data_IF_556026874292
#
_entry.id   IF_556026874292
#
_cell.length_a   1.000
_cell.length_b   1.000
_cell.length_c   1.000
_cell.angle_alpha   90.00
_cell.angle_beta   90.00
_cell.angle_gamma   90.00
#
_symmetry.space_group_name_H-M   'P 1'
#
loop_
_entity.id
_entity.type
_entity.pdbx_description
1 polymer ?
#
# COMPACT_ATOMS: atom_id res chain seq x y z
N UNK A 1 -21.04 -23.38 -20.10
CA UNK A 1 -19.94 -23.03 -21.41
C UNK A 1 -19.50 -22.06 -21.42
N UNK A 2 -20.09 -20.90 -21.73
CA UNK A 2 -19.78 -20.03 -22.18
C UNK A 2 -18.71 -19.48 -21.07
N UNK A 3 -19.24 -19.17 -19.72
CA UNK A 3 -18.21 -18.94 -18.67
C UNK A 3 -16.51 -19.66 -18.84
N UNK A 4 -16.54 -20.91 -19.02
CA UNK A 4 -15.69 -21.92 -19.29
C UNK A 4 -14.40 -21.26 -20.69
N UNK A 5 -15.53 -21.01 -21.33
CA UNK A 5 -14.53 -20.47 -22.54
C UNK A 5 -14.22 -19.00 -22.62
N UNK A 6 -14.80 -18.28 -21.80
CA UNK A 6 -14.33 -16.71 -21.45
C UNK A 6 -13.25 -16.95 -20.20
N UNK A 7 -12.87 -17.91 -19.44
CA UNK A 7 -11.99 -18.18 -18.83
C UNK A 7 -10.53 -18.87 -19.17
N UNK A 8 -10.59 -18.98 -20.72
CA UNK A 8 -9.43 -19.38 -21.45
C UNK A 8 -9.45 -18.45 -22.26
N UNK A 9 -9.97 -17.27 -22.27
CA UNK A 9 -10.00 -16.39 -23.51
C UNK A 9 -8.55 -15.29 -22.58
N UNK A 10 -7.61 -15.52 -23.51
CA UNK A 10 -6.43 -14.10 -23.46
C UNK A 10 -7.05 -12.97 -23.26
N UNK A 11 -6.93 -12.29 -21.93
CA UNK A 11 -7.35 -10.90 -21.55
C UNK A 11 -6.79 -10.31 -20.53
N UNK A 12 -6.51 -8.82 -20.93
CA UNK A 12 -5.82 -8.41 -19.69
C UNK A 12 -6.76 -7.59 -19.18
N UNK A 13 -8.15 -7.88 -18.84
CA UNK A 13 -9.10 -7.05 -18.20
C UNK A 13 -9.50 -8.43 -17.47
N UNK A 14 -10.04 -7.71 -16.32
CA UNK A 14 -10.88 -8.65 -15.60
C UNK A 14 -12.38 -8.97 -15.80
N UNK A 15 -13.16 -7.84 -16.50
CA UNK A 15 -14.23 -7.55 -17.39
C UNK A 15 -14.61 -9.01 -17.93
N UNK A 16 -14.68 -9.25 -18.13
CA UNK A 16 -15.37 -9.92 -19.82
C UNK A 16 -15.54 -11.32 -18.35
N UNK A 17 -14.50 -11.86 -17.46
CA UNK A 17 -14.75 -12.85 -16.73
C UNK A 17 -16.06 -12.69 -15.65
N UNK A 18 -15.55 -10.93 -15.30
CA UNK A 18 -16.49 -10.79 -14.35
C UNK A 18 -17.67 -10.46 -14.51
N UNK A 19 -18.17 -10.16 -15.78
CA UNK A 19 -19.73 -9.96 -16.58
C UNK A 19 -20.33 -11.04 -16.77
N UNK A 20 -19.39 -12.19 -17.54
CA UNK A 20 -19.96 -13.36 -17.90
C UNK A 20 -20.42 -14.06 -16.01
N UNK A 21 -19.89 -13.69 -15.20
CA UNK A 21 -20.06 -14.43 -14.12
C UNK A 21 -21.48 -13.82 -13.39
N UNK A 22 -21.00 -12.50 -13.31
CA UNK A 22 -22.41 -11.58 -12.91
C UNK A 22 -23.88 -12.08 -13.59
N UNK A 23 -23.89 -12.19 -14.64
CA UNK A 23 -25.15 -12.54 -15.78
C UNK A 23 -25.62 -14.13 -15.72
N UNK A 24 -24.55 -14.95 -15.04
CA UNK A 24 -25.51 -16.26 -14.09
C UNK A 24 -25.70 -15.96 -13.41
N UNK A 25 -24.66 -15.63 -12.31
CA UNK A 25 -25.24 -15.45 -11.03
C UNK A 25 -26.19 -14.34 -10.40
N UNK A 26 -26.94 -13.70 -11.17
CA UNK A 26 -28.20 -13.17 -11.68
C UNK A 26 -29.20 -14.02 -11.75
N UNK A 27 -28.96 -15.54 -12.44
CA UNK A 27 -29.85 -16.47 -12.36
C UNK A 27 -30.21 -16.73 -11.33
N UNK A 28 -31.89 -16.81 -11.16
CA UNK A 28 -31.79 -18.27 -9.49
C UNK A 28 -31.37 -19.01 -9.30
N UNK A 29 -30.23 -19.57 -8.23
CA UNK A 29 -29.53 -20.59 -7.78
C UNK A 29 -28.33 -20.92 -8.92
N UNK A 30 -27.81 -20.26 -9.60
CA UNK A 30 -26.96 -20.43 -10.55
C UNK A 30 -25.82 -19.91 -9.97
N UNK A 31 -25.69 -19.32 -9.07
CA UNK A 31 -24.30 -19.00 -8.57
C UNK A 31 -23.11 -19.90 -8.25
N UNK A 32 -23.65 -20.88 -7.41
CA UNK A 32 -22.69 -22.43 -6.90
C UNK A 32 -22.35 -22.78 -8.33
N UNK A 33 -23.19 -22.98 -9.45
CA UNK A 33 -22.41 -23.55 -10.54
C UNK A 33 -21.52 -22.48 -11.20
N UNK A 34 -21.71 -21.44 -11.38
CA UNK A 34 -20.73 -20.47 -11.68
C UNK A 34 -19.07 -20.43 -11.35
N UNK A 35 -19.18 -20.66 -9.51
CA UNK A 35 -18.41 -20.92 -8.77
C UNK A 35 -17.25 -22.10 -9.03
N UNK A 36 -18.25 -22.78 -9.44
CA UNK A 36 -17.37 -24.32 -9.73
C UNK A 36 -17.14 -24.54 -10.76
N UNK A 37 -17.54 -23.90 -11.87
CA UNK A 37 -16.60 -23.61 -13.25
C UNK A 37 -15.46 -22.47 -13.09
N UNK A 38 -15.31 -21.68 -12.15
CA UNK A 38 -14.40 -20.85 -12.06
C UNK A 38 -13.26 -21.18 -10.82
N UNK A 39 -13.87 -22.52 -9.85
CA UNK A 39 -12.75 -23.30 -9.66
C UNK A 39 -11.90 -24.24 -10.15
N UNK A 40 -12.93 -25.10 -11.23
CA UNK A 40 -11.87 -25.66 -12.67
C UNK A 40 -11.61 -24.96 -12.99
N UNK A 41 -11.35 -23.91 -13.70
CA UNK A 41 -10.13 -22.82 -13.98
C UNK A 41 -8.70 -22.80 -13.27
N UNK A 42 -9.36 -22.70 -12.34
CA UNK A 42 -7.67 -22.75 -11.41
C UNK A 42 -6.91 -24.12 -11.58
N UNK A 43 -7.30 -24.99 -12.44
CA UNK A 43 -6.58 -26.16 -12.19
C UNK A 43 -5.72 -26.16 -13.99
N UNK A 44 -6.70 -25.30 -14.81
CA UNK A 44 -5.90 -24.95 -16.22
C UNK A 44 -5.27 -24.18 -16.41
N UNK A 45 -4.12 -24.66 -16.99
CA UNK A 45 -2.39 -23.71 -17.35
C UNK A 45 -3.00 -23.14 -18.63
N UNK A 46 -4.00 -22.76 -18.83
CA UNK A 46 -4.34 -21.50 -19.73
C UNK A 46 -5.82 -20.95 -19.58
N UNK A 47 -6.02 -21.17 -18.49
CA UNK A 47 -6.98 -20.24 -17.64
C UNK A 47 -5.98 -19.00 -17.31
N UNK A 48 -6.72 -17.78 -17.63
CA UNK A 48 -6.21 -16.24 -17.17
C UNK A 48 -6.56 -16.13 -15.57
N UNK A 49 -5.51 -15.68 -15.60
CA UNK A 49 -5.98 -14.47 -13.68
C UNK A 49 -7.01 -14.27 -13.26
N UNK A 50 -7.90 -13.57 -14.33
CA UNK A 50 -9.29 -12.99 -14.24
C UNK A 50 -10.53 -14.19 -13.72
N UNK A 51 -10.34 -15.40 -14.17
CA UNK A 51 -10.87 -16.91 -13.53
C UNK A 51 -10.42 -16.84 -12.10
N UNK A 52 -9.18 -16.69 -11.50
CA UNK A 52 -8.58 -16.87 -9.92
C UNK A 52 -9.12 -15.56 -9.47
N UNK A 53 -9.28 -14.59 -9.75
CA UNK A 53 -9.62 -12.99 -9.00
C UNK A 53 -11.15 -13.49 -8.83
N UNK A 54 -11.94 -13.66 -9.64
CA UNK A 54 -13.20 -13.61 -9.96
C UNK A 54 -13.64 -14.69 -8.49
N UNK A 55 -13.02 -16.07 -9.06
CA UNK A 55 -13.32 -17.20 -8.05
C UNK A 55 -13.23 -16.75 -6.41
N UNK A 56 -11.88 -16.33 -6.30
CA UNK A 56 -11.79 -15.97 -4.70
C UNK A 56 -12.42 -14.97 -4.35
N UNK A 57 -13.12 -13.99 -4.93
CA UNK A 57 -14.23 -12.80 -4.73
C UNK A 57 -15.23 -13.66 -4.18
N UNK A 58 -15.83 -13.95 -5.40
CA UNK A 58 -17.25 -14.44 -5.23
C UNK A 58 -17.08 -15.75 -3.59
N UNK A 59 -16.16 -16.51 -3.71
CA UNK A 59 -16.01 -17.93 -2.53
C UNK A 59 -15.54 -17.31 -1.04
N UNK A 60 -15.19 -15.62 -1.22
CA UNK A 60 -14.64 -14.97 -0.04
C UNK A 60 -15.99 -14.66 0.40
N UNK A 61 -16.71 -13.96 -0.55
CA UNK A 61 -17.76 -12.75 -0.36
C UNK A 61 -19.37 -14.21 0.53
N UNK A 62 -18.96 -15.22 -0.17
CA UNK A 62 -20.73 -16.15 0.62
C UNK A 62 -19.38 -16.98 1.71
N UNK A 63 -18.48 -16.54 2.27
CA UNK A 63 -17.79 -17.41 3.36
C UNK A 63 -17.35 -18.45 2.97
N UNK A 64 -17.20 -18.91 1.90
CA UNK A 64 -16.94 -20.46 1.50
C UNK A 64 -15.56 -21.24 2.69
N UNK A 65 -16.07 -22.16 2.79
CA UNK A 65 -15.13 -23.39 3.53
C UNK A 65 -14.07 -23.98 2.59
N UNK A 66 -13.41 -24.23 3.17
CA UNK A 66 -12.31 -25.05 2.72
C UNK A 66 -11.15 -23.93 1.66
N UNK A 67 -11.50 -23.17 1.29
CA UNK A 67 -10.55 -21.91 0.19
C UNK A 67 -8.85 -21.87 0.36
N UNK A 68 -8.37 -22.14 1.80
CA UNK A 68 -6.78 -22.35 1.95
C UNK A 68 -6.77 -23.53 1.33
N UNK A 69 -7.23 -24.53 2.02
CA UNK A 69 -6.94 -25.66 1.12
C UNK A 69 -6.37 -25.94 -0.09
N UNK A 70 -7.84 -25.46 -0.52
CA UNK A 70 -7.67 -25.59 -2.31
C UNK A 70 -6.68 -24.90 -2.70
N UNK A 71 -6.56 -23.49 -2.13
CA UNK A 71 -4.93 -22.09 -2.79
C UNK A 71 -4.21 -23.12 -2.28
N UNK A 72 -3.70 -23.88 -1.39
CA UNK A 72 -2.49 -24.81 -1.02
C UNK A 72 -2.33 -25.99 -1.31
N UNK A 73 -2.94 -26.47 -2.24
CA UNK A 73 -3.06 -27.80 -2.92
C UNK A 73 -2.36 -27.12 -4.14
N UNK A 74 -2.94 -26.56 -4.51
CA UNK A 74 -2.82 -25.35 -5.95
C UNK A 74 -0.99 -24.73 -6.15
N UNK A 75 -0.69 -24.21 -4.87
CA UNK A 75 0.53 -23.39 -4.88
C UNK A 75 0.66 -22.13 -5.98
N UNK A 76 -0.13 -21.72 -6.49
CA UNK A 76 0.24 -20.94 -7.18
C UNK A 76 0.37 -21.14 -9.02
N UNK A 77 -0.04 -22.81 -9.20
CA UNK A 77 0.99 -23.04 -10.19
C UNK A 77 0.74 -23.09 -11.77
N UNK A 78 -0.85 -22.43 -11.63
CA UNK A 78 -1.24 -21.55 -12.53
C UNK A 78 -1.74 -19.97 -12.43
N UNK A 79 -1.42 -19.35 -13.78
CA UNK A 79 -1.95 -17.94 -13.42
C UNK A 79 -2.86 -17.79 -13.09
N UNK A 80 -4.58 -18.33 -13.37
CA UNK A 80 -5.51 -18.44 -12.09
C UNK A 80 -5.68 -18.82 -10.98
N UNK A 81 -4.48 -20.25 -10.10
CA UNK A 81 -4.61 -20.03 -9.19
C UNK A 81 -3.60 -19.32 -8.14
N UNK A 82 -2.52 -18.42 -8.68
CA UNK A 82 -1.31 -17.66 -8.25
C UNK A 82 -2.42 -16.21 -8.35
N UNK A 83 -3.34 -15.67 -9.03
CA UNK A 83 -4.53 -14.27 -9.25
C UNK A 83 -4.96 -14.52 -7.83
N UNK A 84 -5.85 -15.74 -7.80
CA UNK A 84 -6.50 -16.61 -6.61
C UNK A 84 -6.22 -16.12 -5.65
N UNK A 85 -5.13 -16.25 -5.46
CA UNK A 85 -4.18 -16.08 -3.77
C UNK A 85 -4.03 -15.00 -3.67
N UNK A 86 -3.49 -14.29 -4.76
CA UNK A 86 -3.52 -12.82 -4.27
C UNK A 86 -4.66 -11.88 -3.99
N UNK A 87 -5.42 -12.69 -4.53
CA UNK A 87 -6.79 -11.94 -4.15
C UNK A 87 -7.49 -12.14 -2.78
N UNK A 88 -7.26 -13.26 -2.42
CA UNK A 88 -7.73 -13.61 -0.94
C UNK A 88 -6.41 -12.90 -0.11
N UNK A 89 -5.35 -12.88 0.00
CA UNK A 89 -4.69 -11.95 0.93
C UNK A 89 -5.17 -11.03 0.72
N UNK A 90 -5.84 -10.35 -0.80
CA UNK A 90 -6.39 -8.79 -0.16
C UNK A 90 -7.49 -8.81 0.51
N UNK A 91 -8.39 -9.64 0.47
CA UNK A 91 -9.51 -9.82 0.98
C UNK A 91 -9.58 -9.84 2.25
N UNK A 92 -8.50 -10.66 3.08
CA UNK A 92 -8.14 -10.91 4.38
C UNK A 92 -7.81 -9.39 4.90
N UNK A 93 -7.23 -8.51 3.91
CA UNK A 93 -6.37 -7.61 4.49
C UNK A 93 -7.36 -6.58 4.73
N UNK A 94 -8.64 -6.40 3.58
CA UNK A 94 -9.55 -5.26 3.75
C UNK A 94 -10.54 -5.72 4.15
N UNK A 95 -11.02 -6.94 5.14
CA UNK A 95 -11.85 -7.22 6.04
C UNK A 95 -11.25 -7.57 7.51
N UNK A 96 -9.61 -6.78 7.79
CA UNK A 96 -8.88 -6.99 8.71
C UNK A 96 -8.67 -8.40 9.64
N UNK A 97 -8.64 -9.37 8.70
CA UNK A 97 -8.65 -10.76 9.50
C UNK A 97 -7.31 -10.66 9.70
N UNK A 98 -7.07 -10.05 10.33
CA UNK A 98 -5.87 -10.22 11.12
C UNK A 98 -4.92 -11.52 11.11
N UNK A 99 -5.52 -12.20 12.21
CA UNK A 99 -5.20 -13.41 12.54
C UNK A 99 -5.20 -14.70 11.87
N UNK A 100 -6.48 -14.59 10.70
CA UNK A 100 -6.58 -15.47 9.75
C UNK A 100 -5.16 -15.36 8.44
N UNK A 101 -4.85 -14.15 8.04
CA UNK A 101 -3.89 -13.56 7.39
C UNK A 101 -3.08 -13.94 7.70
N UNK A 102 -2.60 -13.86 9.05
CA UNK A 102 -0.99 -14.07 9.51
C UNK A 102 -0.71 -15.95 9.55
N UNK A 103 -1.88 -16.22 10.10
CA UNK A 103 -1.75 -18.05 9.92
C UNK A 103 -1.48 -18.81 8.47
N UNK A 104 -2.35 -17.56 7.14
CA UNK A 104 -2.07 -18.50 6.26
C UNK A 104 -0.61 -18.31 5.60
N UNK A 105 -0.40 -17.09 5.67
CA UNK A 105 1.02 -16.67 5.26
C UNK A 105 2.13 -17.50 5.62
N UNK A 106 1.89 -18.02 7.38
CA UNK A 106 2.76 -18.90 7.68
C UNK A 106 2.53 -20.14 7.39
N UNK A 107 1.63 -20.62 6.88
CA UNK A 107 1.38 -22.22 6.63
C UNK A 107 1.87 -22.09 5.03
N UNK A 108 2.05 -21.17 4.41
CA UNK A 108 2.16 -20.83 2.65
C UNK A 108 3.70 -20.25 2.36
N UNK A 109 4.37 -20.02 3.93
CA UNK A 109 5.54 -19.39 3.53
C UNK A 109 6.44 -19.65 1.86
N UNK A 110 6.85 -20.72 1.93
CA UNK A 110 8.24 -21.25 1.34
C UNK A 110 7.31 -20.97 -0.64
N UNK A 111 6.34 -21.41 -0.50
CA UNK A 111 5.85 -20.70 -2.48
C UNK A 111 5.50 -19.44 -1.84
N UNK A 112 4.90 -19.04 -1.28
CA UNK A 112 4.79 -17.25 -1.35
C UNK A 112 5.52 -16.93 -1.44
N UNK A 113 6.83 -17.21 -0.87
CA UNK A 113 8.13 -16.74 -0.82
C UNK A 113 8.89 -16.80 -2.37
N UNK A 114 8.47 -18.23 -3.05
CA UNK A 114 9.17 -18.56 -4.08
C UNK A 114 8.52 -17.93 -5.69
N UNK A 115 7.35 -16.58 -5.07
CA UNK A 115 6.51 -16.12 -6.28
C UNK A 115 7.47 -14.34 -6.00
N UNK A 116 7.46 -14.22 -6.53
CA UNK A 116 7.43 -12.52 -6.35
C UNK A 116 6.93 -11.90 -6.22
N UNK A 117 5.80 -11.83 -7.40
CA UNK A 117 4.09 -11.66 -6.86
C UNK A 117 3.29 -11.64 -5.97
N UNK A 118 3.35 -12.94 -5.27
CA UNK A 118 2.27 -13.54 -3.90
C UNK A 118 3.66 -12.88 -3.03
N UNK A 119 4.62 -12.78 -2.80
CA UNK A 119 5.90 -12.31 -1.83
C UNK A 119 5.12 -10.54 -2.19
N UNK A 120 5.31 -9.81 -2.83
CA UNK A 120 4.92 -8.46 -3.06
C UNK A 120 3.24 -8.25 -2.53
N UNK A 121 2.30 -9.21 -2.72
CA UNK A 121 0.40 -9.13 -2.25
C UNK A 121 0.72 -9.61 -1.02
N UNK A 122 1.37 -10.42 -0.19
CA UNK A 122 1.13 -11.25 0.98
C UNK A 122 1.93 -9.75 2.00
N UNK A 123 3.28 -9.18 1.39
CA UNK A 123 3.71 -7.93 1.95
C UNK A 123 2.96 -6.87 2.28
N UNK A 124 2.43 -6.53 1.46
CA UNK A 124 0.82 -5.57 1.13
C UNK A 124 -0.28 -5.78 1.96
N UNK A 125 -0.38 -7.26 1.97
CA UNK A 125 -1.85 -7.55 2.80
C UNK A 125 -1.22 -7.40 4.44
N UNK A 126 -0.34 -7.61 4.58
CA UNK A 126 0.51 -7.36 5.85
C UNK A 126 0.60 -5.78 6.23
N UNK A 127 0.94 -5.15 5.41
CA UNK A 127 1.08 -4.06 5.58
C UNK A 127 0.03 -3.46 5.98
N UNK A 128 -1.39 -3.63 4.83
CA UNK A 128 -2.41 -3.04 5.16
C UNK A 128 -3.05 -3.32 6.80
N UNK A 129 -3.15 -4.47 6.95
CA UNK A 129 -3.28 -4.73 8.08
C UNK A 129 -2.58 -4.30 9.65
N UNK A 130 -1.51 -3.08 9.40
CA UNK A 130 -0.67 -2.90 10.53
C UNK A 130 0.18 -3.32 10.95
N UNK A 131 0.92 -4.95 10.79
CA UNK A 131 1.16 -6.05 11.23
C UNK A 131 2.97 -5.73 10.93
N UNK A 132 3.04 -4.60 11.08
CA UNK A 132 4.76 -3.89 10.85
C UNK A 132 5.60 -4.50 11.37
N UNK A 133 5.78 -5.65 12.71
CA UNK A 133 6.76 -6.38 12.36
C UNK A 133 6.70 -7.04 11.89
N UNK A 134 5.79 -8.02 11.33
CA UNK A 134 5.64 -9.41 10.54
C UNK A 134 5.94 -8.36 9.16
N UNK A 135 5.62 -7.38 8.75
CA UNK A 135 5.64 -7.02 7.02
C UNK A 135 7.63 -7.02 7.48
N UNK A 136 8.13 -6.09 8.20
CA UNK A 136 9.57 -6.17 8.23
C UNK A 136 10.33 -7.49 7.84
N UNK A 137 9.79 -8.55 9.07
CA UNK A 137 10.00 -9.67 8.33
C UNK A 137 10.24 -10.38 7.20
N UNK A 138 9.01 -10.69 7.10
CA UNK A 138 8.42 -10.91 5.33
C UNK A 138 9.12 -10.18 4.52
N UNK A 139 9.59 -9.16 4.54
CA UNK A 139 10.34 -8.13 3.34
C UNK A 139 11.86 -8.44 3.83
N UNK A 140 12.56 -9.34 4.78
CA UNK A 140 14.02 -9.84 5.16
C UNK A 140 14.37 -9.87 3.55
N UNK A 141 15.42 -9.24 3.68
CA UNK A 141 16.49 -9.69 2.02
C UNK A 141 15.80 -9.29 0.86
N UNK A 142 15.27 -7.76 0.86
CA UNK A 142 14.24 -7.29 -0.32
C UNK A 142 15.74 -6.77 -1.10
N UNK A 143 16.73 -7.25 -0.84
CA UNK A 143 17.92 -6.60 -1.37
C UNK A 143 18.42 -7.32 -2.57
N UNK A 144 18.33 -8.79 -2.68
CA UNK A 144 18.80 -9.48 -3.11
C UNK A 144 17.68 -10.24 -4.02
N UNK A 145 16.43 -9.30 -4.11
CA UNK A 145 15.13 -9.89 -4.73
C UNK A 145 15.32 -9.83 -6.13
N UNK A 146 15.90 -10.41 -7.01
CA UNK A 146 16.13 -9.97 -8.91
C UNK A 146 14.47 -9.72 -9.48
N UNK A 147 13.57 -10.15 -8.87
CA UNK A 147 12.23 -9.69 -9.10
C UNK A 147 10.98 -8.57 -8.51
N UNK A 148 11.76 -8.49 -7.03
CA UNK A 148 10.99 -7.21 -6.77
C UNK A 148 10.81 -6.40 -7.94
N UNK A 149 9.63 -5.71 -7.30
CA UNK A 149 9.66 -4.64 -8.15
C UNK A 149 9.11 -3.23 -7.35
N UNK A 150 9.24 -2.42 -7.64
CA UNK A 150 9.27 -0.43 -7.04
C UNK A 150 7.65 -0.23 -5.87
N UNK A 151 6.94 -1.28 -6.34
CA UNK A 151 5.33 -1.30 -5.93
C UNK A 151 5.41 -2.33 -4.55
N UNK A 152 5.96 -3.18 -4.65
CA UNK A 152 6.31 -4.30 -3.53
C UNK A 152 7.68 -4.18 -2.45
N UNK A 153 8.12 -3.10 -2.97
CA UNK A 153 9.23 -2.56 -1.79
C UNK A 153 8.51 -1.62 -1.12
N UNK A 154 7.56 -0.84 -1.50
CA UNK A 154 6.79 0.38 -0.29
C UNK A 154 6.47 -0.11 0.61
N UNK A 155 5.74 -1.19 0.59
CA UNK A 155 5.55 -1.92 1.62
C UNK A 155 6.60 -2.22 3.04
N UNK A 156 7.54 -2.63 2.41
CA UNK A 156 8.48 -2.99 3.37
C UNK A 156 9.41 -1.30 3.79
N UNK A 157 9.23 -0.23 2.97
CA UNK A 157 10.19 0.94 3.56
C UNK A 157 8.62 0.99 4.48
N UNK A 158 7.82 1.29 4.54
CA UNK A 158 6.59 1.80 4.99
C UNK A 158 6.60 1.31 6.75
N UNK A 159 6.84 -0.04 6.60
CA UNK A 159 6.72 -1.02 7.99
C UNK A 159 8.05 -0.20 8.54
N UNK A 160 9.25 -0.25 7.72
CA UNK A 160 10.59 0.16 8.03
C UNK A 160 10.46 1.29 9.18
N UNK A 161 9.37 2.47 8.69
CA UNK A 161 9.79 3.35 8.91
C UNK A 161 8.68 3.82 9.86
N UNK A 162 7.87 2.47 10.24
CA UNK A 162 6.85 2.44 11.39
C UNK A 162 7.16 2.01 12.33
N UNK A 163 8.29 1.59 12.60
CA UNK A 163 9.00 0.71 13.19
C UNK A 163 10.44 2.06 13.38
N UNK A 164 10.55 2.86 13.29
CA UNK A 164 12.00 3.80 13.39
C UNK A 164 13.40 3.26 12.96
N UNK A 165 12.91 2.40 11.99
CA UNK A 165 13.82 2.00 11.21
C UNK A 165 14.29 3.10 9.38
N UNK A 166 14.46 4.38 10.39
CA UNK A 166 14.32 5.29 9.03
C UNK A 166 15.71 5.01 8.25
N UNK A 167 16.89 4.46 8.54
CA UNK A 167 17.85 4.50 7.71
C UNK A 167 17.74 3.00 6.77
N UNK A 168 17.20 2.34 7.08
CA UNK A 168 17.29 1.12 6.29
C UNK A 168 15.73 1.59 5.35
N UNK A 169 14.99 1.87 6.06
CA UNK A 169 13.43 2.64 4.84
C UNK A 169 14.25 3.54 4.20
N UNK A 170 15.25 4.49 4.30
CA UNK A 170 15.67 5.18 2.92
C UNK A 170 16.28 4.48 2.27
N UNK A 171 17.38 3.39 2.58
CA UNK A 171 18.03 2.65 1.25
C UNK A 171 17.15 1.51 0.92
N UNK A 172 16.13 1.36 1.59
CA UNK A 172 14.86 0.29 0.73
C UNK A 172 14.26 1.14 -0.44
N UNK A 173 13.76 2.73 -0.10
CA UNK A 173 13.44 3.39 -0.93
C UNK A 173 14.58 3.71 -2.27
N UNK A 174 15.74 3.89 -1.94
CA UNK A 174 16.57 4.37 -3.15
C UNK A 174 17.19 3.33 -3.54
N UNK A 175 16.95 2.07 -3.34
CA UNK A 175 17.08 0.95 -4.21
C UNK A 175 16.09 0.57 -5.12
N UNK A 176 14.64 0.95 -4.74
CA UNK A 176 13.24 1.13 -5.33
C UNK A 176 13.40 1.59 -6.65
N UNK A 177 14.28 2.89 -6.16
CA UNK A 177 14.38 4.08 -7.26
C UNK A 177 14.96 3.73 -8.27
N UNK A 178 15.89 2.84 -8.14
CA UNK A 178 17.18 2.39 -9.08
C UNK A 178 16.69 0.97 -10.21
N UNK A 179 15.17 0.77 -9.14
CA UNK A 179 14.46 -0.46 -10.64
C UNK A 179 14.04 0.31 -11.95
N UNK A 180 13.19 -0.66 -12.53
CA UNK A 180 12.42 -0.31 -14.04
C UNK A 180 11.37 0.17 -13.10
N UNK A 181 10.99 1.67 -13.26
CA UNK A 181 9.38 1.87 -13.20
C UNK A 181 8.22 1.34 -13.11
N UNK A 182 7.55 1.57 -12.05
CA UNK A 182 5.90 1.43 -11.70
C UNK A 182 5.16 2.27 -10.92
N UNK A 183 3.92 1.83 -10.29
CA UNK A 183 3.15 3.26 -10.02
C UNK A 183 3.96 3.19 -8.54
N UNK A 184 4.39 1.80 -7.98
CA UNK A 184 4.84 2.34 -6.55
C UNK A 184 6.49 3.11 -6.60
N UNK A 185 6.85 3.68 -7.69
CA UNK A 185 8.15 4.39 -7.68
C UNK A 185 8.18 5.57 -7.50
N UNK A 186 6.96 6.84 -7.41
CA UNK A 186 6.60 7.81 -7.46
C UNK A 186 5.86 7.66 -5.94
N UNK A 187 5.71 6.09 -4.98
CA UNK A 187 5.58 6.44 -3.85
C UNK A 187 6.88 6.78 -2.84
N UNK A 188 7.70 6.09 -3.58
CA UNK A 188 9.17 5.66 -3.05
C UNK A 188 10.09 6.90 -3.05
N UNK A 189 9.71 8.23 -3.92
CA UNK A 189 10.19 9.16 -4.13
C UNK A 189 9.73 10.27 -3.26
N UNK A 190 8.44 10.01 -3.05
CA UNK A 190 7.29 11.12 -1.85
C UNK A 190 7.85 10.86 -0.89
N UNK A 191 8.27 9.72 -0.03
CA UNK A 191 8.33 9.25 1.13
C UNK A 191 10.38 9.64 1.55
N UNK A 192 10.62 9.89 0.56
CA UNK A 192 12.26 10.27 0.54
C UNK A 192 12.25 11.73 0.59
N UNK A 193 11.46 12.86 -0.19
CA UNK A 193 11.14 13.49 -0.06
C UNK A 193 10.52 14.18 0.96
N UNK A 194 9.77 13.29 1.57
CA UNK A 194 8.98 13.59 3.26
C UNK A 194 10.36 13.37 4.30
N UNK A 195 11.00 12.63 4.22
CA UNK A 195 12.29 12.14 4.74
C UNK A 195 13.41 13.87 4.88
N UNK A 196 13.51 14.22 3.81
CA UNK A 196 14.47 15.40 3.49
C UNK A 196 13.61 16.80 3.54
N UNK A 197 12.52 16.58 3.39
CA UNK A 197 11.79 18.08 4.18
C UNK A 197 11.71 17.93 5.88
N UNK A 198 11.68 17.31 6.36
CA UNK A 198 11.82 16.54 8.13
C UNK A 198 12.84 17.02 8.61
N UNK A 199 13.91 16.71 7.18
CA UNK A 199 15.46 17.00 7.84
C UNK A 199 15.84 18.37 7.35
N UNK A 200 15.23 19.41 7.12
CA UNK A 200 15.00 20.62 6.78
C UNK A 200 16.30 20.62 5.31
N UNK A 201 16.27 19.44 4.40
CA UNK A 201 16.91 19.34 2.79
C UNK A 201 15.95 19.81 2.09
N UNK A 202 15.50 21.10 1.98
CA UNK A 202 15.06 22.09 1.30
C UNK A 202 15.01 21.78 -0.27
N UNK A 203 16.51 21.77 -0.49
CA UNK A 203 17.14 21.62 -2.02
C UNK A 203 16.78 20.43 -2.44
N UNK A 204 16.73 19.84 -1.69
CA UNK A 204 16.53 18.04 -2.36
C UNK A 204 15.22 18.02 -2.47
N UNK A 205 14.04 18.85 -1.78
CA UNK A 205 12.82 18.80 -2.04
C UNK A 205 12.25 19.99 -3.15
N UNK A 206 13.18 20.55 -3.14
CA UNK A 206 12.83 21.29 -4.37
C UNK A 206 13.36 20.83 -5.70
N UNK A 207 14.16 20.13 -5.37
CA UNK A 207 14.41 19.55 -7.19
C UNK A 207 13.75 17.95 -7.38
N UNK A 208 13.12 17.65 -6.48
CA UNK A 208 12.48 16.30 -6.52
C UNK A 208 11.17 16.17 -6.33
N UNK A 209 10.58 17.55 -6.31
CA UNK A 209 8.74 17.13 -5.58
C UNK A 209 8.22 17.41 -7.26
N UNK A 210 8.22 17.90 -8.24
CA UNK A 210 8.03 18.36 -9.35
C UNK A 210 7.73 16.56 -10.16
N UNK A 211 8.91 15.63 -9.58
CA UNK A 211 8.77 14.39 -10.11
C UNK A 211 7.68 13.50 -9.12
N UNK A 212 7.05 14.28 -8.26
CA UNK A 212 5.76 13.28 -8.25
C UNK A 212 4.50 13.90 -8.76
N UNK A 213 4.41 13.00 -10.36
CA UNK A 213 3.45 13.27 -10.73
C UNK A 213 1.66 12.98 -10.08
N UNK A 214 0.87 13.17 -11.17
CA UNK A 214 -0.50 12.94 -10.45
C UNK A 214 -1.18 12.42 -9.35
N UNK A 215 -0.83 13.64 -8.58
CA UNK A 215 -1.11 14.05 -7.10
C UNK A 215 -2.34 13.86 -6.76
N UNK A 216 -3.56 13.91 -7.81
CA UNK A 216 -4.65 13.85 -7.42
C UNK A 216 -5.04 12.54 -7.21
N UNK A 217 -4.48 11.37 -8.44
CA UNK A 217 -4.76 10.18 -8.00
C UNK A 217 -4.09 9.73 -6.91
N UNK A 218 -2.99 10.10 -6.01
CA UNK A 218 -2.62 10.01 -4.33
C UNK A 218 -3.33 8.93 -3.66
N UNK A 219 -3.45 7.95 -3.34
CA UNK A 219 -4.26 7.50 -1.91
C UNK A 219 -3.98 8.67 -0.71
N UNK A 220 -5.32 8.60 0.01
CA UNK A 220 -5.65 9.55 1.42
C UNK A 220 -4.38 9.48 2.27
N UNK A 221 -3.61 8.78 2.28
CA UNK A 221 -1.87 8.62 3.28
C UNK A 221 -1.09 9.41 3.05
N UNK A 222 -0.55 8.80 1.65
CA UNK A 222 0.17 10.01 0.69
C UNK A 222 0.45 11.22 0.38
N UNK A 223 -0.90 11.56 -0.04
CA UNK A 223 -2.20 12.80 0.14
C UNK A 223 -1.44 13.74 1.63
N UNK A 224 -1.55 13.16 2.29
CA UNK A 224 -1.47 13.64 3.57
C UNK A 224 -0.03 14.10 3.71
N UNK A 225 1.23 13.18 3.76
CA UNK A 225 2.73 13.33 3.06
C UNK A 225 2.96 14.51 2.55
N UNK A 226 2.75 14.85 1.53
CA UNK A 226 3.09 15.69 0.75
C UNK A 226 2.26 16.72 1.20
N UNK A 227 1.50 17.20 1.66
CA UNK A 227 0.59 17.93 2.58
C UNK A 227 1.33 18.68 3.55
N UNK A 228 2.40 17.31 4.39
CA UNK A 228 3.20 17.88 5.40
C UNK A 228 4.72 18.65 4.30
N UNK A 229 4.85 18.17 3.47
CA UNK A 229 6.24 18.47 2.56
C UNK A 229 5.78 19.88 2.05
N UNK A 230 4.70 20.18 1.35
CA UNK A 230 4.34 21.66 1.21
C UNK A 230 4.11 22.80 1.78
N UNK A 231 3.38 22.25 3.57
CA UNK A 231 3.63 22.80 4.16
C UNK A 231 4.97 23.26 4.74
N UNK A 232 6.17 22.31 4.94
CA UNK A 232 7.56 22.74 5.54
C UNK A 232 8.20 24.10 4.37
N UNK A 233 7.99 23.77 3.31
CA UNK A 233 7.98 24.36 2.56
C UNK A 233 8.00 25.59 1.72
N UNK A 234 6.62 25.97 1.92
CA UNK A 234 5.81 27.13 2.22
C UNK A 234 6.61 28.35 2.90
N UNK A 235 6.83 28.08 4.45
CA UNK A 235 7.39 28.61 5.40
C UNK A 235 9.41 28.44 5.08
N UNK A 236 9.47 27.89 4.08
CA UNK A 236 11.23 27.75 3.48
C UNK A 236 11.47 28.77 2.61
N UNK A 237 10.69 29.39 1.82
CA UNK A 237 10.72 30.04 0.37
C UNK A 237 11.86 31.30 1.10
N UNK A 238 12.32 31.61 0.53
CA UNK A 238 13.48 33.09 0.70
C UNK A 238 12.26 34.36 1.14
N UNK A 239 11.44 34.06 0.04
CA UNK A 239 10.74 34.86 -0.02
C UNK A 239 9.11 34.62 0.98
N UNK A 240 9.29 34.28 1.62
CA UNK A 240 8.05 33.70 2.36
C UNK A 240 7.64 34.90 2.79
N UNK A 241 6.39 35.12 2.15
CA UNK A 241 4.96 36.09 2.94
C UNK A 241 4.83 36.08 3.98
N UNK A 242 4.51 37.54 4.51
CA UNK A 242 4.11 37.56 6.02
C UNK A 242 2.85 36.97 6.25
N UNK A 243 2.88 36.12 7.26
CA UNK A 243 1.86 35.23 7.13
C UNK A 243 2.04 33.25 6.91
N UNK A 244 3.45 33.05 5.84
CA UNK A 244 3.54 31.71 5.51
C UNK A 244 3.53 30.84 6.43
N UNK A 245 3.55 30.96 7.59
CA UNK A 245 4.00 30.58 9.22
C UNK A 245 2.44 29.99 9.23
N UNK A 246 1.01 31.37 9.12
CA UNK A 246 0.19 30.78 9.64
C UNK A 246 -1.06 30.36 8.58
N UNK A 247 -0.51 29.97 7.07
CA UNK A 247 -0.86 29.41 6.21
C UNK A 247 -0.69 27.95 6.38
N UNK A 248 0.84 27.66 6.60
CA UNK A 248 1.31 25.96 7.13
C UNK A 248 0.57 25.71 8.57
N UNK A 249 0.44 26.39 8.96
CA UNK A 249 -0.04 25.38 10.37
C UNK A 249 -1.74 25.21 9.79
N UNK A 250 -2.32 26.17 9.15
CA UNK A 250 -3.87 25.84 8.56
C UNK A 250 -3.68 24.19 7.29
N UNK A 251 -2.86 24.20 6.92
CA UNK A 251 -2.40 23.19 5.93
C UNK A 251 -2.06 21.92 6.85
N UNK A 252 -1.54 22.20 7.23
CA UNK A 252 -0.98 21.18 8.67
C UNK A 252 -1.98 20.44 9.57
N UNK A 253 -3.13 21.59 9.95
CA UNK A 253 -4.43 20.86 10.62
C UNK A 253 -5.31 20.36 10.06
N UNK A 254 -5.61 21.16 8.35
CA UNK A 254 -6.33 20.44 7.49
C UNK A 254 -6.04 19.21 7.03
N UNK A 255 -4.88 18.68 6.93
CA UNK A 255 -4.27 17.09 6.93
C UNK A 255 -4.56 16.73 7.87
N UNK A 256 -4.20 16.70 9.03
CA UNK A 256 -4.54 16.21 10.32
C UNK A 256 -6.10 15.76 10.35
N UNK A 257 -7.01 16.77 10.01
CA UNK A 257 -8.32 16.49 10.32
C UNK A 257 -8.64 15.90 9.27
N UNK A 258 -8.34 15.66 7.79
CA UNK A 258 -8.73 14.90 6.81
C UNK A 258 -7.95 13.12 7.10
N UNK A 259 -7.19 13.43 7.66
CA UNK A 259 -6.63 11.95 8.07
C UNK A 259 -6.80 11.41 9.18
N UNK A 260 -7.69 12.02 10.13
CA UNK A 260 -7.94 11.91 11.70
C UNK A 260 -8.51 10.47 12.19
N UNK A 261 -9.17 9.66 11.69
CA UNK A 261 -9.52 8.55 11.65
C UNK A 261 -8.37 7.31 11.42
N UNK A 262 -7.11 7.75 10.69
CA UNK A 262 -6.17 6.85 9.98
C UNK A 262 -4.91 6.99 11.21
N UNK A 263 -4.62 8.15 11.53
CA UNK A 263 -3.52 9.14 11.75
C UNK A 263 -2.97 8.15 13.54
N UNK A 264 -3.79 7.73 14.30
CA UNK A 264 -3.81 6.83 15.49
C UNK A 264 -3.00 5.89 15.75
N UNK A 265 -3.83 5.03 14.55
CA UNK A 265 -3.21 3.82 13.87
C UNK A 265 -1.29 3.89 13.02
N UNK A 266 -1.02 4.75 12.95
CA UNK A 266 -0.15 4.80 11.54
C UNK A 266 1.16 5.59 12.45
N UNK A 267 1.97 5.40 13.27
CA UNK A 267 3.04 5.50 14.32
C UNK A 267 4.26 6.44 13.31
N UNK A 268 4.59 5.85 12.22
CA UNK A 268 5.19 6.98 11.15
C UNK A 268 4.36 7.88 10.74
N UNK A 269 3.67 8.27 9.74
CA UNK A 269 2.57 9.25 9.66
C UNK A 269 2.94 10.14 11.44
N UNK A 270 2.48 10.02 11.92
CA UNK A 270 2.38 10.58 13.17
C UNK A 270 4.03 11.33 13.43
N UNK A 271 4.87 10.65 13.11
CA UNK A 271 6.30 11.04 13.29
C UNK A 271 6.56 12.06 12.41
N UNK A 272 5.62 11.68 10.97
CA UNK A 272 6.26 12.88 9.87
C UNK A 272 5.46 14.16 10.58
N UNK A 273 4.24 13.60 10.90
CA UNK A 273 3.65 15.27 11.36
C UNK A 273 4.61 15.80 12.62
N UNK A 274 5.16 15.05 13.41
CA UNK A 274 5.78 15.85 14.77
C UNK A 274 7.33 16.63 14.04
N UNK A 275 7.30 15.64 13.05
CA UNK A 275 9.13 16.34 12.49
C UNK A 275 8.73 17.76 11.67
N UNK A 276 7.75 17.56 10.68
CA UNK A 276 7.09 18.81 10.14
C UNK A 276 7.34 20.01 10.81
N UNK A 277 6.06 19.57 11.95
CA UNK A 277 6.00 20.47 13.08
C UNK A 277 7.22 21.03 13.41
N UNK A 278 8.34 20.51 13.98
CA UNK A 278 9.36 20.96 14.17
C UNK A 278 9.97 21.72 13.63
N UNK A 279 10.27 21.14 12.41
CA UNK A 279 11.32 21.81 10.76
C UNK A 279 10.19 23.67 10.85
N UNK A 280 8.98 22.94 11.02
CA UNK A 280 8.14 24.76 10.81
C UNK A 280 8.57 25.51 11.91
N UNK A 281 8.53 25.09 12.80
CA UNK A 281 9.20 26.05 14.14
C UNK A 281 10.45 26.34 14.07
N UNK A 282 11.33 25.68 13.52
CA UNK A 282 12.90 25.69 13.68
C UNK A 282 13.30 26.81 12.31
N UNK A 283 12.21 26.63 11.22
CA UNK A 283 12.48 27.95 10.01
C UNK A 283 11.90 28.96 10.40
N UNK A 284 10.74 29.21 10.91
CA UNK A 284 10.00 30.38 11.85
C UNK A 284 11.35 31.03 12.99
N UNK A 285 11.89 30.23 13.76
CA UNK A 285 12.87 30.75 14.48
C UNK A 285 12.36 31.44 15.57
N UNK A 286 10.79 32.06 15.93
CA UNK A 286 10.22 32.41 17.37
C UNK A 286 9.80 31.53 18.32
N UNK A 287 9.76 31.78 19.56
CA UNK A 287 9.13 31.58 20.71
C UNK A 287 8.06 31.00 20.54
N UNK A 288 7.07 31.92 19.75
CA UNK A 288 5.33 31.61 19.85
C UNK A 288 5.46 30.66 18.70
N UNK A 289 6.64 30.00 17.45
CA UNK A 289 6.58 29.01 16.69
C UNK A 289 6.65 27.77 17.66
N UNK A 290 7.81 27.77 18.35
CA UNK A 290 7.72 26.69 19.40
C UNK A 290 6.96 26.52 20.64
N UNK A 291 6.02 27.33 21.04
CA UNK A 291 4.98 27.13 21.72
C UNK A 291 3.97 26.50 20.81
N UNK A 292 3.62 26.74 19.78
CA UNK A 292 2.88 26.37 19.04
C UNK A 292 3.01 24.62 18.63
N UNK A 293 4.43 24.69 18.37
CA UNK A 293 4.95 23.29 18.01
C UNK A 293 4.73 22.32 19.59
N UNK A 294 5.05 22.82 20.29
CA UNK A 294 4.81 22.00 21.95
C UNK A 294 3.23 21.94 22.48
N UNK A 295 2.63 23.14 22.26
CA UNK A 295 1.14 22.74 22.78
C UNK A 295 -0.08 22.01 21.75
N UNK A 296 0.38 21.68 20.53
CA UNK A 296 0.04 20.73 19.07
C UNK A 296 0.55 19.63 19.99
N UNK A 297 1.62 18.99 20.10
CA UNK A 297 2.28 17.64 20.68
C UNK A 297 1.06 17.46 21.89
N UNK A 298 1.18 18.46 22.96
CA UNK A 298 0.34 18.09 23.88
C UNK A 298 -1.69 18.08 24.19
N UNK A 299 -1.93 18.46 22.65
CA UNK A 299 -3.09 18.54 22.83
C UNK A 299 -3.61 19.87 23.01
N UNK A 300 -3.11 21.04 23.45
CA UNK A 300 -3.74 22.34 23.88
C UNK A 300 -4.85 23.26 23.01
N UNK A 301 -4.10 22.93 21.61
CA UNK A 301 -4.74 24.06 20.45
C UNK A 301 -4.90 22.74 19.53
#
# INVERSE_FOLDING_TARGET
>A
ALLAQVCRAPSESDWPVQAAYDAIAALAGAAPEAVAVLREALADPNANGAAGWQWATASFDAGAHGMEVELRERRGDTPAAERATQTYLLRMAQTNKRQQLSRFIESCHDWLQASDVLWGAAGHAITCVRNWKYSVQWHAGWEARTGARPWMLVNAAEALRSLGRDEEAVACSRHALEMPPDNGTRLHRLLLIADAACAGDLAYVDAHLAEVDDRESLDLDYKFLLQLVEAVREVAAKDAPRGAFGRAAKMLAQAQTQYAAHLPHEPNRQRFLNAARRQIASLVGTWWASMWCYGKRRGWF
#
